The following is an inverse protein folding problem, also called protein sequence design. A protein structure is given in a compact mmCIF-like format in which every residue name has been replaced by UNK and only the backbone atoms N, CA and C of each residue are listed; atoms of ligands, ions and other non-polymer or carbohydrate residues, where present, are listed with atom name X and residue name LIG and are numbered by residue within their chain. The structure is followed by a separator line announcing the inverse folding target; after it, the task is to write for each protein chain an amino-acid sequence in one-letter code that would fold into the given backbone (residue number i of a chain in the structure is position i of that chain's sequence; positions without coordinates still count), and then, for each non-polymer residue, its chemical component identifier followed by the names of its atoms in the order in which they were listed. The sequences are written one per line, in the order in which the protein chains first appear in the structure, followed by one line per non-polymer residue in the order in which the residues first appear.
data_IF_060888066314
#
_entry.id   IF_060888066314
#
_cell.length_a   1.000
_cell.length_b   1.000
_cell.length_c   1.000
_cell.angle_alpha   90.00
_cell.angle_beta   90.00
_cell.angle_gamma   90.00
#
_symmetry.space_group_name_H-M   'P 1'
#
loop_
_entity.id
_entity.type
_entity.pdbx_description
1 polymer ?
#
# COMPACT_ATOMS: atom_id res chain seq x y z
N UNK A 1 -35.05 52.83 -53.92
CA UNK A 1 -34.41 53.06 -53.31
C UNK A 1 -34.75 51.45 -52.24
N UNK A 2 -33.69 50.94 -51.94
CA UNK A 2 -33.50 49.93 -50.74
C UNK A 2 -33.70 48.75 -50.90
N UNK A 3 -33.11 48.11 -51.51
CA UNK A 3 -32.25 46.89 -50.83
C UNK A 3 -32.32 45.48 -50.30
N UNK A 4 -32.21 44.49 -51.14
CA UNK A 4 -31.88 42.95 -50.74
C UNK A 4 -31.15 42.79 -50.07
N UNK A 5 -31.53 41.87 -48.89
CA UNK A 5 -30.58 41.20 -47.61
C UNK A 5 -30.85 39.29 -47.68
N UNK A 6 -29.51 39.70 -49.13
CA UNK A 6 -29.21 38.12 -48.90
C UNK A 6 -28.27 38.16 -47.70
N UNK A 7 -28.47 37.36 -46.90
CA UNK A 7 -27.91 36.61 -45.50
C UNK A 7 -26.64 35.78 -46.09
N UNK A 8 -25.41 36.48 -46.07
CA UNK A 8 -24.08 35.07 -46.85
C UNK A 8 -23.90 34.21 -45.64
N UNK A 9 -24.10 33.07 -45.67
CA UNK A 9 -23.37 31.96 -44.76
C UNK A 9 -21.97 32.17 -44.58
N UNK A 10 -21.40 32.39 -43.33
CA UNK A 10 -20.16 32.39 -43.29
C UNK A 10 -19.14 31.37 -43.73
N UNK A 11 -18.10 31.99 -44.40
CA UNK A 11 -17.18 31.00 -44.94
C UNK A 11 -16.19 30.47 -44.45
N UNK A 12 -15.99 29.42 -43.95
CA UNK A 12 -15.13 28.47 -43.07
C UNK A 12 -14.25 27.74 -43.83
N UNK A 13 -12.79 29.10 -43.36
CA UNK A 13 -11.57 28.92 -44.58
C UNK A 13 -10.86 27.17 -44.70
N UNK A 14 -10.80 26.70 -45.48
CA UNK A 14 -10.48 25.89 -45.94
C UNK A 14 -8.94 25.72 -45.30
N UNK A 15 -8.58 24.79 -44.84
CA UNK A 15 -6.89 24.37 -44.37
C UNK A 15 -6.65 23.90 -46.05
N UNK A 16 -5.71 24.38 -46.84
CA UNK A 16 -5.17 24.08 -47.89
C UNK A 16 -3.50 23.71 -47.48
N UNK A 17 -3.64 22.19 -46.94
CA UNK A 17 -2.53 21.32 -47.24
C UNK A 17 -2.12 21.37 -48.35
N UNK A 18 -0.83 22.48 -49.01
CA UNK A 18 0.19 22.20 -50.36
C UNK A 18 1.21 20.89 -50.07
N UNK A 19 0.69 20.23 -51.21
CA UNK A 19 1.53 19.18 -51.51
C UNK A 19 1.51 18.32 -52.72
N UNK A 20 2.02 18.28 -53.84
CA UNK A 20 2.55 17.21 -54.67
C UNK A 20 1.28 17.15 -55.77
N UNK A 21 1.62 17.44 -56.99
CA UNK A 21 1.01 17.43 -58.24
C UNK A 21 0.92 15.47 -58.52
N UNK A 22 0.04 15.16 -58.79
CA UNK A 22 -0.67 14.02 -59.85
C UNK A 22 -1.89 14.97 -60.32
N UNK A 23 -1.79 14.92 -61.78
CA UNK A 23 -2.74 15.28 -63.02
C UNK A 23 -3.92 14.02 -63.03
N UNK A 24 -5.33 14.59 -62.97
CA UNK A 24 -6.50 14.07 -62.91
C UNK A 24 -6.82 13.30 -63.80
N UNK A 25 -6.81 11.92 -63.75
CA UNK A 25 -7.54 10.73 -64.26
C UNK A 25 -9.31 10.87 -64.27
N UNK A 26 -9.55 11.00 -65.38
CA UNK A 26 -10.89 11.17 -65.15
C UNK A 26 -11.65 9.45 -65.12
N UNK A 27 -12.36 9.36 -63.68
CA UNK A 27 -12.95 7.99 -63.51
C UNK A 27 -13.80 8.50 -62.65
N UNK A 28 -15.62 8.38 -63.24
CA UNK A 28 -16.40 8.51 -62.52
C UNK A 28 -16.74 7.25 -61.82
N UNK A 29 -16.10 7.01 -60.32
CA UNK A 29 -16.64 6.88 -59.53
C UNK A 29 -17.23 7.65 -58.46
N UNK A 30 -18.64 7.42 -57.87
CA UNK A 30 -19.10 8.13 -56.79
C UNK A 30 -18.86 7.79 -55.47
N UNK A 31 -17.25 8.18 -55.56
CA UNK A 31 -16.59 7.79 -54.52
C UNK A 31 -17.51 8.98 -53.41
N UNK A 32 -18.27 8.39 -52.11
CA UNK A 32 -18.71 8.95 -51.53
C UNK A 32 -17.55 9.08 -50.21
N UNK A 33 -17.18 10.91 -50.86
CA UNK A 33 -16.18 11.50 -50.16
C UNK A 33 -17.07 11.70 -48.64
N UNK A 34 -16.20 10.83 -48.08
CA UNK A 34 -16.16 10.61 -45.99
C UNK A 34 -16.18 11.87 -45.83
N UNK A 35 -16.40 13.44 -46.21
CA UNK A 35 -16.47 14.40 -45.76
C UNK A 35 -16.82 15.18 -44.51
N UNK A 36 -16.78 14.39 -43.83
CA UNK A 36 -17.64 14.96 -42.29
C UNK A 36 -16.86 13.69 -41.24
N UNK A 37 -16.32 14.03 -40.22
CA UNK A 37 -15.14 13.85 -39.62
C UNK A 37 -16.12 13.16 -38.31
N UNK A 38 -17.29 13.64 -37.93
CA UNK A 38 -18.30 13.23 -37.20
C UNK A 38 -19.41 12.32 -37.88
N UNK A 39 -19.69 12.13 -39.37
CA UNK A 39 -20.72 11.15 -39.78
C UNK A 39 -20.15 9.72 -38.95
N UNK A 40 -21.15 9.10 -38.48
CA UNK A 40 -21.23 7.38 -38.36
C UNK A 40 -22.68 6.87 -38.93
N UNK A 41 -22.22 5.82 -39.51
CA UNK A 41 -23.34 5.13 -40.26
C UNK A 41 -23.89 4.28 -39.55
N UNK A 42 -25.33 4.64 -38.87
CA UNK A 42 -25.98 3.69 -38.03
C UNK A 42 -27.08 2.50 -38.61
N UNK A 43 -27.69 2.76 -40.00
CA UNK A 43 -28.03 2.30 -40.39
C UNK A 43 -27.44 0.96 -41.44
N UNK A 44 -25.81 0.77 -41.76
CA UNK A 44 -25.29 -0.09 -42.16
C UNK A 44 -24.41 -0.70 -41.15
N UNK A 45 -24.72 -1.92 -40.31
CA UNK A 45 -24.34 -2.33 -39.06
C UNK A 45 -22.52 -2.73 -39.84
N UNK A 46 -22.17 -2.91 -40.86
CA UNK A 46 -20.90 -3.30 -41.17
C UNK A 46 -19.82 -2.01 -41.90
N UNK A 47 -20.45 -1.01 -42.18
CA UNK A 47 -19.72 0.11 -42.46
C UNK A 47 -19.48 0.66 -41.34
N UNK A 48 -20.40 0.63 -40.32
CA UNK A 48 -19.93 1.08 -38.69
C UNK A 48 -19.07 0.85 -37.91
N UNK A 49 -19.07 -0.58 -38.00
CA UNK A 49 -17.88 -1.76 -37.82
C UNK A 49 -16.54 -1.05 -38.27
N UNK A 50 -16.89 -0.77 -39.58
CA UNK A 50 -15.21 -0.72 -40.06
C UNK A 50 -14.88 1.00 -39.76
N UNK A 51 -15.78 1.83 -39.98
CA UNK A 51 -15.19 3.01 -38.96
C UNK A 51 -14.82 3.59 -37.37
N UNK A 52 -15.54 2.54 -36.68
CA UNK A 52 -15.16 2.28 -35.17
C UNK A 52 -13.67 2.02 -35.03
N UNK A 53 -13.15 0.80 -35.90
CA UNK A 53 -12.16 0.12 -36.19
C UNK A 53 -11.02 1.52 -36.44
N UNK A 54 -11.35 1.76 -37.39
CA UNK A 54 -10.52 3.37 -38.03
C UNK A 54 -10.31 3.89 -37.15
N UNK A 55 -11.06 4.57 -36.46
CA UNK A 55 -11.37 5.63 -35.74
C UNK A 55 -10.21 5.21 -33.97
N UNK A 56 -10.69 3.49 -33.22
CA UNK A 56 -10.13 3.49 -32.38
C UNK A 56 -8.68 3.70 -32.77
N UNK A 57 -8.11 3.14 -33.81
CA UNK A 57 -6.67 2.74 -34.26
C UNK A 57 -6.31 4.35 -34.37
N UNK A 58 -7.35 5.44 -35.53
CA UNK A 58 -6.86 6.51 -34.73
C UNK A 58 -6.20 7.29 -33.71
N UNK A 59 -7.41 7.01 -32.67
CA UNK A 59 -7.06 7.37 -31.37
C UNK A 59 -5.89 6.37 -30.59
N UNK A 60 -5.38 5.81 -30.60
CA UNK A 60 -4.48 4.41 -30.34
C UNK A 60 -2.81 5.03 -30.81
N UNK A 61 -2.92 5.54 -32.26
CA UNK A 61 -1.99 6.27 -32.91
C UNK A 61 -1.38 7.76 -32.17
N UNK A 62 -2.96 8.33 -31.90
CA UNK A 62 -2.39 9.81 -31.28
C UNK A 62 -1.67 9.48 -29.72
N UNK A 63 -2.58 8.51 -29.37
CA UNK A 63 -1.98 7.93 -27.79
C UNK A 63 -1.06 7.93 -27.27
N UNK A 64 -0.07 6.97 -28.40
CA UNK A 64 1.28 6.87 -28.22
C UNK A 64 1.89 8.07 -28.21
N UNK A 65 1.75 8.73 -29.07
CA UNK A 65 2.64 10.36 -29.43
C UNK A 65 2.39 11.28 -28.36
N UNK A 66 1.52 10.73 -27.22
CA UNK A 66 0.67 11.98 -26.51
C UNK A 66 1.68 11.94 -25.30
N UNK A 67 2.34 13.15 -24.40
CA UNK A 67 2.70 12.97 -23.06
C UNK A 67 2.03 12.26 -22.32
N UNK A 68 2.44 11.27 -20.96
CA UNK A 68 2.47 11.08 -19.90
C UNK A 68 1.02 11.80 -19.53
N UNK A 69 1.05 12.57 -19.12
CA UNK A 69 0.00 14.19 -18.76
C UNK A 69 -1.29 13.78 -19.41
N UNK A 70 -1.11 13.91 -20.89
CA UNK A 70 -1.78 13.88 -21.58
C UNK A 70 -2.85 12.17 -21.83
N UNK A 71 -2.22 11.74 -21.78
CA UNK A 71 -2.55 9.96 -21.39
C UNK A 71 -3.38 9.64 -20.44
N UNK A 72 -2.71 10.55 -19.38
CA UNK A 72 -3.37 10.49 -17.94
C UNK A 72 -5.32 11.31 -18.17
N UNK A 73 -4.78 12.63 -18.68
CA UNK A 73 -5.93 13.52 -19.12
C UNK A 73 -7.22 12.57 -19.62
N UNK A 74 -6.46 11.98 -21.06
CA UNK A 74 -7.41 11.34 -21.66
C UNK A 74 -8.53 9.89 -20.68
N UNK A 75 -7.62 9.19 -20.34
CA UNK A 75 -8.02 8.23 -19.22
C UNK A 75 -9.17 8.45 -18.03
N UNK A 76 -8.72 9.88 -17.71
CA UNK A 76 -9.80 10.36 -17.02
C UNK A 76 -10.98 11.06 -17.25
N UNK A 77 -10.88 11.70 -18.29
CA UNK A 77 -12.02 12.48 -19.25
C UNK A 77 -13.31 11.11 -20.03
N UNK A 78 -12.86 9.78 -19.60
CA UNK A 78 -13.29 8.74 -20.68
C UNK A 78 -14.02 8.20 -19.05
N UNK A 79 -13.34 7.77 -18.27
CA UNK A 79 -13.64 7.03 -17.07
C UNK A 79 -15.05 8.40 -16.60
N UNK A 80 -14.61 9.39 -16.38
CA UNK A 80 -16.25 9.99 -15.60
C UNK A 80 -17.49 10.33 -16.79
N UNK A 81 -17.09 10.20 -17.52
CA UNK A 81 -18.17 9.41 -18.51
C UNK A 81 -18.52 8.11 -18.83
N UNK A 82 -17.93 7.64 -17.97
CA UNK A 82 -18.22 5.79 -18.08
C UNK A 82 -20.09 5.55 -17.18
N UNK A 83 -20.55 5.13 -17.48
CA UNK A 83 -21.67 4.73 -16.11
C UNK A 83 -21.14 3.31 -15.29
N UNK A 84 -21.78 2.87 -14.52
CA UNK A 84 -21.33 2.66 -13.17
C UNK A 84 -20.71 0.76 -13.54
N UNK A 85 -21.67 0.09 -15.04
CA UNK A 85 -21.17 -0.71 -15.39
C UNK A 85 -20.22 -1.10 -15.78
N UNK A 86 -19.90 0.28 -16.80
CA UNK A 86 -18.54 0.25 -17.43
C UNK A 86 -17.07 0.51 -16.59
N UNK A 87 -17.23 1.23 -15.52
CA UNK A 87 -16.38 1.28 -14.24
C UNK A 87 -15.97 -0.07 -13.44
N UNK A 88 -17.40 -0.75 -13.31
CA UNK A 88 -16.69 -1.99 -12.75
C UNK A 88 -15.79 -2.92 -14.05
N UNK A 89 -16.37 -3.22 -15.01
CA UNK A 89 -15.46 -3.39 -16.08
C UNK A 89 -14.47 -3.34 -16.43
N UNK A 90 -14.14 -1.88 -16.20
CA UNK A 90 -12.62 -1.34 -16.23
C UNK A 90 -11.86 -1.26 -15.20
N UNK A 91 -12.50 -1.58 -13.69
CA UNK A 91 -11.93 -2.43 -12.33
C UNK A 91 -11.15 -3.05 -12.27
N UNK A 92 -12.16 -4.34 -13.16
CA UNK A 92 -11.63 -5.73 -13.29
C UNK A 92 -10.92 -5.80 -14.03
N UNK A 93 -10.95 -5.65 -14.95
CA UNK A 93 -9.73 -5.21 -16.26
C UNK A 93 -8.32 -4.64 -15.70
N UNK A 94 -8.05 -3.66 -14.89
CA UNK A 94 -7.06 -3.24 -14.62
C UNK A 94 -6.55 -4.14 -12.86
N UNK A 95 -7.57 -4.35 -12.12
CA UNK A 95 -7.07 -6.02 -11.50
C UNK A 95 -6.41 -7.19 -12.17
N UNK A 96 -6.69 -7.32 -13.10
CA UNK A 96 -5.79 -8.40 -13.56
C UNK A 96 -4.74 -8.09 -14.06
N UNK A 97 -4.63 -6.62 -15.12
CA UNK A 97 -3.31 -5.79 -15.70
C UNK A 97 -2.10 -5.69 -14.54
N UNK A 98 -3.02 -4.53 -13.66
CA UNK A 98 -1.40 -4.32 -12.47
C UNK A 98 -1.95 -5.71 -11.52
N UNK A 99 -0.60 -6.31 -11.31
CA UNK A 99 -0.66 -7.17 -10.01
C UNK A 99 -0.99 -6.11 -9.19
N UNK A 100 -1.65 -6.87 -7.92
CA UNK A 100 -1.95 -5.99 -6.91
C UNK A 100 -0.80 -7.23 -6.27
N UNK A 101 0.44 -5.91 -6.01
CA UNK A 101 1.86 -6.44 -4.95
C UNK A 101 2.24 -6.60 -3.42
N UNK A 102 1.11 -5.18 -3.33
CA UNK A 102 1.41 -4.93 -1.85
C UNK A 102 0.19 -4.28 -1.13
N UNK A 103 -0.75 -5.31 -0.77
CA UNK A 103 -2.11 -5.56 0.28
C UNK A 103 -1.64 -5.75 1.43
N UNK A 104 -1.48 -4.55 2.38
CA UNK A 104 -1.67 -5.59 4.09
C UNK A 104 -2.54 -5.97 4.21
N UNK A 105 -2.13 -7.52 4.07
CA UNK A 105 -3.60 -8.78 4.44
C UNK A 105 -4.47 -8.28 5.52
N UNK A 106 -3.77 -7.50 6.92
CA UNK A 106 -4.39 -7.50 7.83
C UNK A 106 -5.83 -6.30 8.11
N UNK A 107 -5.79 -5.46 7.09
CA UNK A 107 -6.48 -4.39 6.49
C UNK A 107 -8.26 -5.76 5.73
N UNK A 108 -7.54 -6.70 5.06
CA UNK A 108 -8.83 -7.71 4.60
C UNK A 108 -8.70 -8.46 5.50
N UNK A 109 -8.09 -9.24 5.87
CA UNK A 109 -8.45 -10.64 6.73
C UNK A 109 -8.92 -9.94 8.25
N UNK A 110 -9.67 -10.51 8.82
CA UNK A 110 -10.06 -10.64 9.95
C UNK A 110 -9.09 -11.27 10.73
N UNK A 111 -9.10 -10.38 12.33
CA UNK A 111 -8.12 -10.38 13.00
C UNK A 111 -7.07 -11.43 13.38
N UNK A 112 -8.13 -12.79 13.40
CA UNK A 112 -7.86 -13.68 14.20
C UNK A 112 -6.90 -14.68 13.12
N UNK A 113 -7.45 -14.30 12.16
CA UNK A 113 -6.75 -14.88 10.85
C UNK A 113 -5.44 -14.32 10.16
N UNK A 114 -5.28 -12.74 10.84
CA UNK A 114 -4.43 -12.30 10.84
C UNK A 114 -3.18 -12.62 11.56
N UNK A 115 -3.56 -12.71 13.18
CA UNK A 115 -2.83 -13.18 14.01
C UNK A 115 -2.18 -14.55 13.42
N UNK A 116 -2.95 -15.55 13.02
CA UNK A 116 -3.02 -17.23 12.96
C UNK A 116 -1.32 -16.54 11.58
N UNK A 117 -1.78 -15.94 10.70
CA UNK A 117 -0.91 -16.10 9.88
C UNK A 117 0.36 -15.78 10.19
N UNK A 118 0.53 -14.31 10.81
CA UNK A 118 1.90 -14.13 11.68
C UNK A 118 2.13 -15.10 12.82
N UNK A 119 1.54 -15.90 13.66
CA UNK A 119 2.21 -16.69 14.50
C UNK A 119 3.24 -17.91 14.21
N UNK A 120 3.41 -17.53 12.66
CA UNK A 120 4.41 -18.99 11.40
C UNK A 120 5.47 -17.98 11.26
N UNK A 121 5.52 -16.74 11.34
CA UNK A 121 6.84 -15.97 11.60
C UNK A 121 7.83 -16.21 12.30
N UNK A 122 9.04 -16.02 11.81
CA UNK A 122 10.08 -16.06 13.14
C UNK A 122 9.93 -14.63 13.96
N UNK A 123 10.84 -14.89 15.64
CA UNK A 123 10.68 -13.53 15.79
C UNK A 123 11.41 -12.91 15.50
N UNK A 124 12.70 -12.37 14.50
CA UNK A 124 12.65 -11.59 13.85
C UNK A 124 12.18 -11.19 12.60
N UNK A 125 11.62 -12.32 11.95
CA UNK A 125 10.30 -11.67 10.93
C UNK A 125 9.26 -10.95 11.52
N UNK A 126 8.99 -11.21 12.94
CA UNK A 126 7.98 -10.27 13.20
C UNK A 126 8.68 -8.91 13.65
N UNK A 127 9.66 -8.36 13.90
CA UNK A 127 10.14 -7.98 14.32
C UNK A 127 10.22 -6.93 13.35
N UNK A 128 10.53 -7.43 11.87
CA UNK A 128 10.66 -6.59 10.87
C UNK A 128 9.31 -6.55 10.48
N UNK A 129 8.03 -7.45 10.24
CA UNK A 129 6.97 -6.92 10.21
C UNK A 129 6.31 -6.17 11.46
N UNK A 130 6.59 -5.65 12.45
CA UNK A 130 6.24 -4.64 12.99
C UNK A 130 6.72 -3.12 12.94
N UNK A 131 7.50 -2.72 11.89
CA UNK A 131 8.18 -2.00 11.02
C UNK A 131 6.84 -1.35 10.05
N UNK A 132 6.09 -2.23 9.33
CA UNK A 132 5.38 -1.78 8.08
C UNK A 132 4.55 -1.16 8.69
N UNK A 133 4.06 -1.13 9.75
CA UNK A 133 2.61 -0.39 10.32
C UNK A 133 2.29 -0.41 11.98
N UNK A 134 1.76 0.58 12.13
CA UNK A 134 1.94 0.19 13.44
C UNK A 134 0.94 -0.65 14.08
N UNK A 135 -0.51 -1.04 12.78
CA UNK A 135 -1.43 -1.58 13.30
C UNK A 135 -0.44 -3.32 13.61
N UNK A 136 1.02 -3.61 12.65
CA UNK A 136 1.40 -4.44 12.84
C UNK A 136 2.44 -4.72 14.03
N UNK A 137 2.80 -3.44 15.22
CA UNK A 137 3.50 -3.36 15.86
C UNK A 137 2.87 -3.46 17.15
N UNK A 138 1.44 -3.58 17.47
CA UNK A 138 0.50 -3.61 18.37
C UNK A 138 -0.29 -5.05 18.48
N UNK A 139 0.54 -6.33 18.04
CA UNK A 139 0.57 -7.57 18.12
C UNK A 139 1.19 -8.20 19.06
N UNK A 140 0.67 -7.70 20.23
CA UNK A 140 1.68 -7.95 21.84
C UNK A 140 0.89 -9.46 22.22
N UNK A 141 -0.26 -9.93 21.98
CA UNK A 141 -0.39 -11.28 22.21
C UNK A 141 -0.02 -12.62 20.91
N UNK A 142 0.66 -12.00 20.09
CA UNK A 142 1.29 -13.32 19.46
C UNK A 142 3.09 -13.65 20.39
N UNK A 143 3.43 -12.45 20.96
CA UNK A 143 4.49 -12.40 21.76
C UNK A 143 4.51 -13.21 23.41
N UNK A 144 3.22 -12.85 24.10
CA UNK A 144 2.53 -13.44 24.71
C UNK A 144 2.36 -14.93 24.87
N UNK A 145 1.39 -15.43 23.92
CA UNK A 145 1.33 -16.82 23.53
C UNK A 145 2.57 -17.76 23.31
N UNK A 146 3.83 -17.15 23.08
CA UNK A 146 5.30 -17.31 22.83
C UNK A 146 5.97 -17.53 24.08
N UNK A 147 5.48 -16.49 24.92
CA UNK A 147 6.54 -16.51 26.34
C UNK A 147 5.83 -17.17 27.32
N UNK A 148 4.51 -17.32 27.52
CA UNK A 148 3.78 -18.61 28.07
C UNK A 148 3.70 -19.95 27.64
N UNK A 149 4.19 -20.26 26.84
CA UNK A 149 4.65 -22.15 26.15
C UNK A 149 5.87 -22.05 26.67
N UNK A 150 6.90 -21.42 27.17
CA UNK A 150 8.15 -21.29 27.50
C UNK A 150 8.26 -21.37 28.85
N UNK A 151 7.19 -20.98 29.49
CA UNK A 151 7.26 -20.39 31.14
C UNK A 151 7.80 -19.05 31.12
N UNK A 152 7.79 -18.34 30.64
CA UNK A 152 7.64 -17.12 30.39
C UNK A 152 6.73 -16.33 31.27
N UNK A 153 6.65 -16.25 32.14
CA UNK A 153 5.73 -15.22 32.85
C UNK A 153 6.05 -14.04 33.31
N UNK A 154 5.00 -12.80 32.65
CA UNK A 154 5.52 -11.03 33.42
C UNK A 154 5.21 -11.13 34.85
N UNK A 155 6.01 -10.15 35.66
CA UNK A 155 5.99 -10.67 36.85
C UNK A 155 4.85 -9.17 37.23
N UNK A 156 4.27 -9.01 36.78
CA UNK A 156 3.18 -8.07 36.85
C UNK A 156 2.14 -8.08 35.39
N UNK A 157 0.65 -8.17 35.59
CA UNK A 157 -0.07 -7.61 34.13
C UNK A 157 0.09 -6.06 33.46
N UNK A 158 0.46 -6.34 32.53
CA UNK A 158 0.83 -5.04 31.67
C UNK A 158 -0.56 -4.15 31.63
N UNK A 159 -0.52 -2.67 31.74
CA UNK A 159 -1.72 -1.90 31.89
C UNK A 159 -2.09 -1.82 29.76
N UNK A 160 -3.67 -1.51 29.89
CA UNK A 160 -4.31 -1.61 28.82
C UNK A 160 -3.42 -0.81 27.17
N UNK A 161 -2.41 0.16 28.11
CA UNK A 161 -1.37 1.03 27.13
C UNK A 161 -0.23 0.44 26.78
N UNK A 162 0.35 -0.62 27.54
CA UNK A 162 1.51 -0.88 28.12
C UNK A 162 1.66 -1.65 26.62
N UNK A 163 2.00 -1.13 25.60
CA UNK A 163 2.67 -1.92 24.09
C UNK A 163 3.72 -2.52 24.32
N UNK A 164 3.91 -4.02 24.16
CA UNK A 164 5.10 -4.26 23.77
C UNK A 164 5.57 -5.03 25.01
N UNK A 165 5.07 -5.03 26.42
CA UNK A 165 5.74 -5.70 27.46
C UNK A 165 6.13 -6.85 27.18
N UNK A 166 5.34 -8.06 26.32
CA UNK A 166 5.62 -9.52 25.89
C UNK A 166 6.52 -9.37 24.92
N UNK A 167 7.02 -8.59 23.81
CA UNK A 167 8.03 -8.45 23.11
C UNK A 167 9.04 -7.97 23.52
N UNK A 168 9.05 -7.23 24.69
CA UNK A 168 10.63 -7.09 25.01
C UNK A 168 11.25 -8.10 26.30
N UNK A 169 10.18 -8.71 26.98
CA UNK A 169 10.41 -9.85 27.52
C UNK A 169 10.88 -10.45 26.78
N UNK A 170 9.99 -11.13 25.92
CA UNK A 170 10.93 -12.29 25.15
C UNK A 170 12.41 -11.97 24.42
N UNK A 171 12.43 -10.70 23.83
CA UNK A 171 13.74 -10.47 23.55
C UNK A 171 14.82 -10.54 24.85
N UNK A 172 14.46 -9.91 25.64
CA UNK A 172 15.63 -10.56 26.92
C UNK A 172 15.80 -11.66 27.38
N UNK A 173 14.50 -12.60 27.76
CA UNK A 173 14.85 -14.18 28.26
C UNK A 173 15.35 -14.94 26.64
N UNK A 174 14.69 -14.53 25.59
CA UNK A 174 15.40 -15.58 24.80
C UNK A 174 17.19 -14.90 24.24
N UNK A 175 17.68 -13.87 24.55
CA UNK A 175 18.72 -13.86 24.24
C UNK A 175 19.57 -14.03 25.86
N UNK A 176 19.14 -14.54 27.14
CA UNK A 176 19.86 -15.28 28.05
C UNK A 176 20.68 -16.26 27.75
N UNK A 177 21.89 -16.46 28.12
CA UNK A 177 22.94 -18.04 27.83
C UNK A 177 22.19 -18.45 29.40
N UNK A 178 22.29 -19.86 28.94
CA UNK A 178 21.75 -20.95 30.08
C UNK A 178 22.53 -20.39 31.48
N UNK A 179 22.17 -20.77 32.21
CA UNK A 179 22.65 -20.83 33.61
C UNK A 179 22.47 -19.23 34.24
N UNK A 180 21.46 -18.18 33.26
CA UNK A 180 21.95 -17.02 33.96
C UNK A 180 20.02 -16.66 34.18
N UNK A 181 19.97 -16.49 35.61
CA UNK A 181 18.30 -16.38 36.20
C UNK A 181 17.97 -14.56 35.76
N UNK A 182 17.12 -13.98 35.39
CA UNK A 182 16.86 -12.88 34.99
C UNK A 182 15.76 -12.83 35.70
N UNK A 183 15.33 -11.66 36.62
CA UNK A 183 14.49 -10.44 37.35
C UNK A 183 14.37 -9.54 36.47
N UNK A 184 13.01 -9.77 36.13
CA UNK A 184 12.80 -8.14 35.23
C UNK A 184 12.00 -7.48 36.85
N UNK A 185 12.58 -6.15 36.72
CA UNK A 185 12.38 -5.06 37.61
C UNK A 185 11.20 -4.04 36.76
N UNK A 186 10.36 -3.69 37.34
CA UNK A 186 9.37 -2.82 37.45
C UNK A 186 9.81 -1.50 38.25
N UNK A 187 9.87 -0.27 37.38
CA UNK A 187 10.90 1.17 37.74
C UNK A 187 9.29 1.60 38.76
N UNK A 188 8.19 0.94 38.45
CA UNK A 188 7.25 1.32 39.25
C UNK A 188 6.95 0.71 40.94
N UNK A 189 8.21 -0.49 40.81
CA UNK A 189 8.41 -1.23 42.00
C UNK A 189 9.05 -0.45 43.03
N UNK A 190 9.29 -0.65 44.78
CA UNK A 190 10.71 -0.12 45.11
C UNK A 190 11.76 -1.03 45.34
N UNK A 191 12.47 -0.68 45.80
CA UNK A 191 14.00 -1.00 45.93
C UNK A 191 14.45 -2.22 46.85
N UNK A 192 13.35 -2.40 47.70
CA UNK A 192 13.15 -3.45 48.36
C UNK A 192 11.95 -5.01 47.72
N UNK A 193 11.34 -4.01 47.20
CA UNK A 193 10.33 -5.12 46.40
C UNK A 193 11.44 -5.95 44.96
N UNK A 194 12.40 -5.28 44.86
CA UNK A 194 13.58 -5.72 44.14
C UNK A 194 14.32 -7.01 44.49
N UNK A 195 14.46 -6.61 45.60
CA UNK A 195 15.72 -6.90 46.66
C UNK A 195 14.75 -8.23 47.11
N UNK A 196 13.75 -9.05 47.51
CA UNK A 196 13.11 -9.60 47.65
C UNK A 196 12.55 -10.49 46.63
N UNK A 197 12.26 -9.90 45.29
CA UNK A 197 12.31 -10.88 44.17
C UNK A 197 13.60 -11.10 43.72
N UNK A 198 14.87 -11.23 43.62
CA UNK A 198 16.57 -11.37 43.79
C UNK A 198 16.58 -12.09 44.41
N UNK A 199 15.85 -11.79 46.10
CA UNK A 199 16.68 -13.31 46.73
C UNK A 199 15.43 -14.31 46.64
N UNK A 200 14.25 -14.28 46.23
CA UNK A 200 13.20 -15.16 45.96
C UNK A 200 13.87 -15.95 44.92
N UNK A 201 14.00 -15.36 43.51
CA UNK A 201 14.19 -15.88 42.38
C UNK A 201 15.73 -16.32 42.69
N UNK A 202 16.93 -16.23 43.32
CA UNK A 202 18.32 -16.87 43.92
C UNK A 202 18.22 -17.69 44.68
N UNK A 203 16.95 -17.88 45.30
CA UNK A 203 16.41 -18.97 46.50
C UNK A 203 17.41 -20.30 46.20
N UNK A 204 18.14 -20.85 47.24
CA UNK A 204 18.74 -22.12 47.12
C UNK A 204 19.63 -22.55 45.68
N UNK A 205 19.71 -20.97 45.13
CA UNK A 205 21.14 -21.21 44.30
C UNK A 205 22.30 -20.29 44.45
N UNK A 206 23.55 -20.48 43.81
CA UNK A 206 24.63 -19.51 44.24
C UNK A 206 24.25 -18.49 42.86
N UNK A 207 24.61 -17.18 43.30
CA UNK A 207 24.97 -16.25 41.74
C UNK A 207 26.07 -15.70 42.03
N UNK A 208 26.79 -15.98 40.87
CA UNK A 208 28.13 -15.33 40.18
C UNK A 208 28.57 -13.93 40.82
N UNK A 209 27.47 -13.42 39.75
CA UNK A 209 27.08 -11.98 38.95
C UNK A 209 25.96 -11.49 39.19
N UNK A 210 25.92 -10.56 39.18
CA UNK A 210 23.83 -9.77 39.27
C UNK A 210 24.48 -8.50 38.39
N UNK A 211 23.48 -8.80 37.13
CA UNK A 211 23.37 -7.67 36.11
C UNK A 211 22.12 -6.98 36.53
N UNK A 212 21.85 -5.65 36.32
CA UNK A 212 20.31 -4.99 36.44
C UNK A 212 20.80 -4.35 34.83
N UNK A 213 19.41 -5.03 34.16
CA UNK A 213 19.14 -4.32 32.55
C UNK A 213 17.77 -3.38 32.88
N UNK A 214 18.73 -1.82 32.97
CA UNK A 214 17.24 -0.92 32.53
C UNK A 214 17.08 -0.40 31.20
N UNK A 215 16.07 0.30 31.31
CA UNK A 215 16.03 1.18 29.57
C UNK A 215 17.00 2.45 29.86
N UNK A 216 17.60 2.75 28.57
CA UNK A 216 18.71 3.97 29.03
C UNK A 216 20.33 3.50 28.74
N UNK A 217 20.71 4.71 28.79
CA UNK A 217 22.63 4.75 28.43
C UNK A 217 23.14 4.24 29.78
N UNK A 218 23.83 3.86 29.74
CA UNK A 218 25.39 3.96 31.37
C UNK A 218 25.32 5.25 31.78
N UNK A 219 25.05 6.49 31.08
CA UNK A 219 25.50 7.59 31.45
C UNK A 219 24.51 8.15 32.61
N UNK A 220 23.34 7.56 32.53
CA UNK A 220 22.32 7.87 33.52
C UNK A 220 22.29 7.12 34.82
N UNK A 221 23.12 5.87 35.05
CA UNK A 221 23.29 5.21 35.81
C UNK A 221 24.36 5.82 37.46
N UNK A 222 24.11 6.08 38.03
CA UNK A 222 24.93 7.26 39.10
C UNK A 222 25.24 5.11 40.10
N UNK A 223 26.53 4.78 40.19
CA UNK A 223 26.71 3.77 40.93
C UNK A 223 27.44 4.48 42.11
N UNK A 224 26.04 4.52 43.48
CA UNK A 224 26.63 5.09 44.87
C UNK A 224 27.03 4.17 45.20
N UNK A 225 28.45 4.18 45.45
CA UNK A 225 29.36 3.67 46.18
C UNK A 225 29.24 3.87 47.58
N UNK A 226 28.88 2.85 48.21
CA UNK A 226 28.56 2.51 49.80
C UNK A 226 29.72 2.83 50.54
N UNK A 227 30.88 4.15 50.84
CA UNK A 227 31.71 4.21 51.85
C UNK A 227 31.33 3.67 53.09
N UNK A 228 32.21 2.78 53.13
CA UNK A 228 32.21 1.85 54.20
C UNK A 228 32.84 2.78 55.56
#
# INVERSE_FOLDING_TARGET
MGTNLNSTPHSVKQWQLSGTDYGPQQGHSLRSETRFSTWTPLNNKQSNLQLFEERMNLVLHWFDLWTDKQRKHLLHSLLTRCTESQLKYCRDLLIVAVPVTQVDFTVVLPRFLSLYVMSFLSPRDLCSAAQVSWHWRVLDCIWADRCIRRGWFLPYTPGENEFGAWKNHYLVLGGVKAGVIVVVYDHRGTLPALLTQVESAISGQGALRLGLLAPGGTEEIHLLHSEN
#
